data_IF_413168061501
#
_entry.id   IF_413168061501
#
_cell.length_a   1.000
_cell.length_b   1.000
_cell.length_c   1.000
_cell.angle_alpha   90.00
_cell.angle_beta   90.00
_cell.angle_gamma   90.00
#
_symmetry.space_group_name_H-M   'P 1'
#
loop_
_entity.id
_entity.type
_entity.pdbx_description
1 polymer ?
#
# COMPACT_ATOMS: atom_id res chain seq x y z
N UNK A 1 4.98 -30.48 -3.46
CA UNK A 1 3.34 -29.76 -3.97
C UNK A 1 3.99 -28.50 -4.84
N UNK A 2 3.35 -28.24 -5.88
CA UNK A 2 3.03 -26.56 -6.00
C UNK A 2 2.00 -26.36 -6.27
N UNK A 3 1.75 -25.26 -5.54
CA UNK A 3 0.44 -24.41 -5.49
C UNK A 3 0.36 -23.35 -6.60
N UNK A 4 -0.67 -23.26 -7.19
CA UNK A 4 -1.20 -21.68 -7.74
C UNK A 4 -2.25 -21.19 -7.75
N UNK A 5 -2.33 -20.00 -7.10
CA UNK A 5 -3.25 -19.10 -6.73
C UNK A 5 -3.14 -17.91 -7.17
N UNK A 6 -5.05 -17.32 -7.24
CA UNK A 6 -5.32 -16.03 -7.88
C UNK A 6 -5.63 -15.30 -6.71
N UNK A 7 -4.92 -13.92 -5.97
CA UNK A 7 -4.99 -13.40 -4.97
C UNK A 7 -4.31 -11.78 -5.40
N UNK A 8 -5.25 -10.94 -4.56
CA UNK A 8 -4.97 -9.64 -4.42
C UNK A 8 -4.52 -9.74 -3.00
N UNK A 9 -4.80 -10.06 -2.04
CA UNK A 9 -3.58 -10.10 -0.60
C UNK A 9 -1.97 -9.93 -0.99
N UNK A 10 -1.69 -8.42 -0.96
CA UNK A 10 -0.44 -8.36 -1.08
C UNK A 10 0.71 -8.70 0.33
N UNK A 11 -0.11 -8.82 1.47
CA UNK A 11 0.23 -9.37 2.73
C UNK A 11 0.87 -10.96 2.34
N UNK A 12 -0.05 -11.58 1.32
CA UNK A 12 0.05 -13.16 1.18
C UNK A 12 0.88 -12.78 0.16
N UNK A 13 1.20 -12.36 -0.82
CA UNK A 13 2.20 -12.29 -2.23
C UNK A 13 3.55 -12.29 -1.73
N UNK A 14 3.49 -11.54 -0.70
CA UNK A 14 4.71 -11.15 0.18
C UNK A 14 5.30 -12.23 1.08
N UNK A 15 4.63 -12.92 1.74
CA UNK A 15 5.18 -14.47 2.57
C UNK A 15 5.70 -15.37 2.30
N UNK A 16 4.21 -16.01 1.17
CA UNK A 16 4.20 -17.35 0.82
C UNK A 16 4.53 -17.34 -0.43
N UNK A 17 4.26 -16.40 -1.78
CA UNK A 17 4.38 -16.63 -2.91
C UNK A 17 6.13 -16.13 -3.29
N UNK A 18 6.72 -17.44 -3.85
CA UNK A 18 8.03 -17.55 -3.88
C UNK A 18 8.34 -17.35 -5.84
N UNK A 19 7.33 -16.78 -6.50
CA UNK A 19 6.86 -16.46 -7.88
C UNK A 19 5.39 -16.11 -7.86
N UNK A 20 5.75 -14.55 -8.77
CA UNK A 20 4.65 -14.03 -9.20
C UNK A 20 4.24 -14.09 -10.42
N UNK A 21 2.79 -14.09 -11.28
CA UNK A 21 2.73 -14.39 -12.57
C UNK A 21 1.82 -13.11 -12.89
N UNK A 22 2.02 -12.23 -13.10
CA UNK A 22 1.31 -10.77 -14.14
C UNK A 22 0.42 -11.33 -15.07
N UNK A 23 -0.31 -10.71 -15.54
CA UNK A 23 -1.32 -10.75 -16.85
C UNK A 23 -1.49 -9.46 -17.18
N UNK A 24 -0.87 -9.18 -18.08
CA UNK A 24 -0.86 -7.65 -18.81
C UNK A 24 -0.97 -7.71 -20.19
N UNK A 25 -1.94 -6.95 -20.52
CA UNK A 25 -1.93 -6.29 -21.73
C UNK A 25 -1.70 -7.68 -23.20
N UNK A 26 -2.54 -8.73 -22.33
CA UNK A 26 -2.13 -10.13 -23.48
C UNK A 26 -0.89 -10.94 -23.69
N UNK A 27 0.18 -10.56 -22.19
CA UNK A 27 1.12 -10.56 -21.77
C UNK A 27 1.33 -11.42 -20.50
N UNK A 28 2.10 -12.50 -20.28
CA UNK A 28 2.31 -13.19 -18.78
C UNK A 28 3.85 -12.44 -18.45
N UNK A 29 4.01 -11.73 -17.64
CA UNK A 29 4.86 -11.77 -17.23
C UNK A 29 5.32 -12.32 -15.55
N UNK A 30 6.54 -13.26 -15.76
CA UNK A 30 6.79 -14.15 -14.31
C UNK A 30 8.14 -13.40 -13.61
N UNK A 31 7.63 -12.84 -12.32
CA UNK A 31 8.92 -12.60 -11.40
C UNK A 31 9.13 -13.61 -10.29
N UNK A 32 10.14 -14.04 -10.09
CA UNK A 32 11.01 -14.89 -9.50
C UNK A 32 10.91 -14.12 -8.02
N UNK A 33 10.02 -14.04 -6.92
CA UNK A 33 10.70 -13.37 -5.56
C UNK A 33 9.38 -13.11 -5.11
N UNK A 34 9.35 -12.41 -4.07
CA UNK A 34 8.08 -12.15 -3.02
C UNK A 34 7.57 -10.71 -4.10
N UNK A 35 6.37 -10.02 -3.53
CA UNK A 35 5.61 -9.06 -3.79
C UNK A 35 6.04 -7.78 -4.05
N UNK A 36 7.74 -7.46 -3.21
CA UNK A 36 8.17 -6.14 -3.26
C UNK A 36 9.23 -6.41 -4.47
N UNK A 37 9.80 -7.34 -4.41
CA UNK A 37 10.36 -7.65 -5.77
C UNK A 37 10.06 -7.46 -7.08
N UNK A 38 8.48 -8.15 -6.78
CA UNK A 38 7.52 -7.68 -8.46
C UNK A 38 7.30 -6.17 -8.52
N UNK A 39 6.69 -4.92 -7.64
CA UNK A 39 6.81 -4.26 -7.79
C UNK A 39 8.21 -3.32 -8.53
N UNK A 40 9.23 -3.40 -7.97
CA UNK A 40 10.80 -2.94 -8.35
C UNK A 40 10.60 -3.75 -9.82
N UNK A 41 10.63 -4.43 -10.20
CA UNK A 41 10.95 -5.25 -11.36
C UNK A 41 9.82 -4.56 -12.84
N UNK A 42 8.48 -4.48 -12.48
CA UNK A 42 7.37 -4.23 -12.45
C UNK A 42 7.44 -2.55 -13.04
N UNK A 43 8.35 -1.49 -12.08
CA UNK A 43 8.45 0.09 -12.33
C UNK A 43 9.74 0.18 -12.73
N UNK A 44 10.59 -1.08 -13.36
CA UNK A 44 11.67 -0.94 -14.03
C UNK A 44 11.17 -0.90 -15.21
N UNK A 45 10.32 -2.19 -15.84
CA UNK A 45 9.56 -2.30 -16.77
C UNK A 45 9.05 -1.38 -17.73
N UNK A 46 8.41 -0.05 -17.00
CA UNK A 46 7.58 0.94 -16.94
C UNK A 46 8.17 1.63 -17.09
N UNK A 47 9.11 2.00 -16.90
CA UNK A 47 10.31 2.74 -17.03
C UNK A 47 11.08 2.81 -18.30
N UNK A 48 11.41 1.69 -18.93
CA UNK A 48 12.19 1.34 -20.09
C UNK A 48 10.88 1.32 -21.17
N UNK A 49 9.92 0.62 -20.68
CA UNK A 49 8.60 0.99 -21.59
C UNK A 49 8.51 3.04 -22.11
N UNK A 50 8.60 3.16 -21.47
CA UNK A 50 8.33 5.10 -21.29
C UNK A 50 9.36 5.16 -22.06
N UNK A 51 10.35 4.68 -22.04
CA UNK A 51 11.77 5.58 -22.30
C UNK A 51 12.14 4.98 -24.15
N UNK A 52 11.25 3.70 -24.34
CA UNK A 52 11.13 3.21 -25.97
C UNK A 52 10.43 3.93 -26.31
N UNK A 53 8.91 4.49 -26.08
CA UNK A 53 7.95 4.74 -26.55
C UNK A 53 8.46 6.71 -26.88
N UNK A 54 9.12 7.05 -25.72
CA UNK A 54 9.93 8.50 -26.13
C UNK A 54 10.87 8.73 -27.61
N UNK A 55 11.19 7.41 -27.42
CA UNK A 55 11.92 7.44 -28.66
C UNK A 55 11.60 6.90 -29.98
N UNK A 56 10.28 6.29 -29.89
CA UNK A 56 9.30 5.76 -30.90
C UNK A 56 8.36 7.25 -31.41
N UNK A 57 8.00 8.20 -30.28
CA UNK A 57 7.59 8.93 -30.81
C UNK A 57 8.16 10.07 -31.47
N UNK A 58 9.85 10.51 -31.13
CA UNK A 58 10.65 11.01 -31.43
C UNK A 58 11.22 10.44 -32.74
N UNK A 59 10.83 9.90 -33.11
CA UNK A 59 11.40 9.50 -34.59
C UNK A 59 10.14 9.36 -35.31
N UNK A 60 8.93 8.77 -34.93
CA UNK A 60 7.87 9.07 -35.41
C UNK A 60 7.71 10.50 -35.75
N UNK A 61 8.24 11.40 -34.86
CA UNK A 61 8.02 12.83 -35.52
C UNK A 61 8.56 13.60 -36.77
N UNK A 62 9.77 12.63 -36.68
CA UNK A 62 10.50 13.35 -37.63
C UNK A 62 10.23 12.39 -39.18
N UNK A 63 9.81 11.66 -38.50
CA UNK A 63 9.27 10.79 -40.42
C UNK A 63 8.29 11.26 -40.51
N UNK A 64 6.84 11.17 -39.99
CA UNK A 64 5.44 12.18 -40.20
C UNK A 64 6.42 14.08 -41.01
N UNK A 65 7.27 14.37 -40.45
CA UNK A 65 7.96 15.52 -41.47
C UNK A 65 8.42 15.61 -42.67
N UNK A 66 9.06 14.20 -42.73
CA UNK A 66 8.89 13.83 -44.33
C UNK A 66 8.13 13.64 -44.79
N UNK A 67 7.18 12.77 -44.16
CA UNK A 67 5.88 12.52 -44.98
C UNK A 67 5.41 13.45 -45.73
N UNK A 68 4.74 14.52 -45.14
CA UNK A 68 4.90 15.96 -45.21
C UNK A 68 5.48 16.48 -46.48
N UNK A 69 6.28 16.53 -46.57
CA UNK A 69 7.12 16.92 -47.92
C UNK A 69 6.36 16.23 -49.22
N UNK A 70 5.54 15.23 -49.30
CA UNK A 70 5.10 14.57 -50.41
C UNK A 70 6.67 13.64 -51.12
N UNK A 71 6.71 12.88 -50.44
CA UNK A 71 8.25 12.53 -51.04
C UNK A 71 7.86 11.53 -52.73
N UNK A 72 8.66 11.88 -53.71
CA UNK A 72 8.30 11.78 -54.96
C UNK A 72 8.30 9.64 -54.75
N UNK A 73 7.39 8.77 -54.97
CA UNK A 73 7.77 7.39 -54.95
C UNK A 73 8.62 6.76 -56.00
N UNK A 74 9.49 7.35 -56.46
CA UNK A 74 10.28 6.19 -57.69
C UNK A 74 11.32 5.52 -57.18
N UNK A 75 11.56 5.22 -55.77
CA UNK A 75 12.74 4.30 -55.75
C UNK A 75 11.96 3.31 -54.32
N UNK A 76 11.76 1.74 -54.41
CA UNK A 76 12.20 0.93 -53.16
C UNK A 76 12.16 1.64 -51.83
N UNK A 77 13.20 2.27 -51.68
CA UNK A 77 13.89 2.50 -50.64
C UNK A 77 12.66 3.44 -49.71
N UNK A 78 11.73 4.40 -51.03
CA UNK A 78 11.03 5.58 -50.38
C UNK A 78 9.31 4.42 -49.83
N UNK A 79 9.13 3.42 -50.20
CA UNK A 79 8.07 2.17 -50.14
C UNK A 79 8.84 2.11 -48.39
N UNK A 80 9.79 1.82 -48.53
CA UNK A 80 10.07 0.61 -47.45
C UNK A 80 9.78 1.71 -45.92
N UNK A 81 9.99 2.45 -46.49
CA UNK A 81 10.49 3.90 -45.50
C UNK A 81 8.94 4.35 -45.06
N UNK A 82 8.13 4.79 -45.77
CA UNK A 82 6.11 4.47 -45.54
C UNK A 82 5.84 2.87 -44.81
N UNK A 83 6.38 1.89 -45.45
CA UNK A 83 5.82 0.90 -44.59
C UNK A 83 6.43 1.26 -42.94
N UNK A 84 7.34 1.51 -43.19
CA UNK A 84 7.79 1.49 -41.13
C UNK A 84 7.49 2.81 -41.05
N UNK A 85 6.44 3.77 -41.40
CA UNK A 85 6.28 4.89 -40.86
C UNK A 85 4.71 4.27 -40.43
N UNK A 86 4.19 3.51 -41.29
CA UNK A 86 3.01 2.80 -40.55
C UNK A 86 2.98 1.72 -39.14
N UNK A 87 4.23 1.50 -39.35
CA UNK A 87 5.05 0.50 -38.34
C UNK A 87 5.32 1.24 -36.99
N UNK A 88 5.82 1.94 -37.38
CA UNK A 88 5.96 3.01 -36.08
C UNK A 88 5.05 3.84 -35.34
N UNK A 89 3.82 4.25 -36.48
CA UNK A 89 2.64 4.57 -35.81
C UNK A 89 1.79 3.77 -35.11
N UNK A 90 1.66 2.78 -35.75
CA UNK A 90 1.47 1.28 -34.86
C UNK A 90 1.89 1.51 -33.39
N UNK A 91 2.76 1.50 -33.51
CA UNK A 91 3.54 0.84 -31.92
C UNK A 91 3.78 2.40 -31.18
N UNK A 92 3.44 3.41 -31.67
CA UNK A 92 3.46 4.86 -31.19
C UNK A 92 2.09 4.91 -30.54
N UNK A 93 0.84 3.85 -31.25
CA UNK A 93 -0.49 3.73 -30.47
C UNK A 93 -0.27 3.27 -28.64
N UNK A 94 0.84 2.38 -28.39
CA UNK A 94 0.35 1.75 -27.41
C UNK A 94 0.38 2.71 -26.17
N UNK A 95 -0.81 3.03 -25.55
CA UNK A 95 -1.10 4.30 -24.34
C UNK A 95 -0.60 3.63 -23.49
N UNK A 96 0.63 3.97 -22.62
CA UNK A 96 1.45 3.64 -21.39
C UNK A 96 0.53 4.96 -20.50
N UNK A 97 -0.05 5.65 -21.09
CA UNK A 97 -0.69 7.02 -20.06
C UNK A 97 -1.47 6.25 -18.87
N UNK A 98 -2.09 5.37 -19.40
CA UNK A 98 -2.70 4.04 -18.43
C UNK A 98 -2.14 3.60 -17.14
N UNK A 99 -0.81 4.34 -16.87
CA UNK A 99 -0.12 3.59 -16.22
C UNK A 99 0.57 4.78 -14.98
N UNK A 100 0.15 5.92 -15.22
CA UNK A 100 1.25 6.91 -14.85
C UNK A 100 -0.07 7.79 -14.59
N UNK A 101 -1.66 7.34 -14.04
CA UNK A 101 -2.62 8.37 -13.36
C UNK A 101 -2.13 9.14 -11.93
N UNK A 102 -2.02 10.05 -12.41
CA UNK A 102 -1.88 10.97 -10.65
C UNK A 102 -3.92 11.52 -10.56
N UNK A 103 -4.33 11.09 -9.76
CA UNK A 103 -5.44 11.72 -9.20
C UNK A 103 -5.20 12.84 -8.47
N UNK A 104 -5.35 14.39 -8.99
CA UNK A 104 -5.65 15.39 -8.29
C UNK A 104 -6.14 15.07 -7.21
N UNK A 105 -5.52 15.43 -5.43
CA UNK A 105 -6.94 15.10 -4.42
C UNK A 105 -6.83 16.22 -4.34
N UNK A 106 -7.89 16.94 -4.82
CA UNK A 106 -8.55 17.89 -4.30
C UNK A 106 -9.82 17.47 -3.51
N UNK A 107 -9.68 18.34 -2.13
CA UNK A 107 -10.82 17.90 -0.94
C UNK A 107 -11.43 19.45 -0.93
N UNK A 108 -12.62 19.59 -1.02
CA UNK A 108 -13.43 20.47 -0.66
C UNK A 108 -12.97 21.19 1.03
N UNK A 109 -12.90 22.55 0.76
CA UNK A 109 -12.44 22.90 2.71
C UNK A 109 -13.36 22.81 3.77
N UNK A 110 -11.93 22.04 4.52
CA UNK A 110 -13.11 21.62 5.95
C UNK A 110 -12.42 22.29 7.14
N UNK A 111 -13.98 22.82 7.90
CA UNK A 111 -13.62 23.83 8.86
C UNK A 111 -13.02 23.37 9.85
N UNK A 112 -12.92 24.37 10.75
CA UNK A 112 -12.02 23.92 11.98
C UNK A 112 -12.72 22.45 13.01
N UNK A 113 -13.77 22.54 12.97
CA UNK A 113 -14.67 21.67 13.66
C UNK A 113 -14.92 20.60 12.62
N UNK A 114 -14.45 19.55 12.58
CA UNK A 114 -14.97 18.05 11.76
C UNK A 114 -15.69 17.18 12.63
N UNK A 115 -15.62 16.25 13.47
CA UNK A 115 -16.37 15.98 14.13
C UNK A 115 -15.99 15.62 15.98
N UNK A 116 -16.91 15.68 16.57
CA UNK A 116 -16.80 15.93 18.13
C UNK A 116 -17.78 14.44 18.74
N UNK A 117 -17.70 13.18 19.47
CA UNK A 117 -18.14 12.38 19.81
C UNK A 117 -17.88 12.69 21.90
N UNK A 118 -18.95 12.80 22.31
CA UNK A 118 -18.56 12.91 23.88
C UNK A 118 -19.54 11.85 24.46
N UNK A 119 -19.28 11.14 25.13
CA UNK A 119 -20.09 9.90 26.15
C UNK A 119 -20.83 8.96 25.20
N UNK A 120 -20.54 8.75 24.04
CA UNK A 120 -21.20 8.21 22.97
C UNK A 120 -21.81 7.17 23.23
N UNK A 121 -23.04 6.21 23.72
CA UNK A 121 -23.33 4.73 23.79
C UNK A 121 -24.53 4.54 22.76
N UNK A 122 -24.27 3.48 22.08
CA UNK A 122 -24.50 2.13 21.18
C UNK A 122 -25.05 0.96 21.25
N UNK A 123 -26.46 0.75 21.77
CA UNK A 123 -26.42 -1.07 21.77
C UNK A 123 -27.38 -1.51 20.99
N UNK A 124 -27.57 -2.94 20.21
CA UNK A 124 -28.79 -3.41 20.37
C UNK A 124 -28.92 -4.70 20.87
N UNK A 125 -30.11 -4.46 21.83
CA UNK A 125 -30.90 -5.62 22.73
C UNK A 125 -29.05 -5.86 23.50
N UNK A 126 -28.88 -6.61 23.54
CA UNK A 126 -27.82 -7.15 25.02
C UNK A 126 -26.04 -6.71 24.28
N UNK A 127 -26.11 -6.90 22.91
CA UNK A 127 -25.08 -6.15 22.13
C UNK A 127 -24.17 -5.07 22.14
N UNK A 128 -23.64 -4.30 23.43
CA UNK A 128 -22.76 -3.09 23.39
C UNK A 128 -21.54 -3.03 21.98
N UNK A 129 -22.32 -1.93 21.40
CA UNK A 129 -21.75 -1.41 20.05
C UNK A 129 -20.37 -0.17 20.81
N UNK A 130 -21.09 0.82 21.19
CA UNK A 130 -20.40 1.57 21.88
C UNK A 130 -20.51 2.03 23.23
N UNK A 131 -19.56 2.28 24.47
CA UNK A 131 -19.65 2.46 25.53
C UNK A 131 -18.80 3.31 25.96
N UNK A 132 -19.24 5.15 26.44
CA UNK A 132 -18.96 5.92 26.45
C UNK A 132 -17.96 6.84 25.69
N UNK A 133 -18.31 6.23 24.62
CA UNK A 133 -17.18 6.84 23.41
C UNK A 133 -16.62 8.12 23.39
N UNK A 134 -15.64 8.85 23.33
CA UNK A 134 -15.18 10.14 23.38
C UNK A 134 -13.98 10.53 22.41
N UNK A 135 -13.95 11.49 21.74
CA UNK A 135 -13.33 11.25 20.26
C UNK A 135 -13.71 13.02 19.73
N UNK A 136 -12.23 13.10 19.56
CA UNK A 136 -12.33 14.60 18.65
C UNK A 136 -11.74 14.48 17.50
N UNK A 137 -12.18 14.29 16.04
CA UNK A 137 -11.36 14.33 14.70
C UNK A 137 -10.19 15.80 14.69
N UNK A 138 -9.31 15.54 14.33
CA UNK A 138 -8.48 16.66 13.85
C UNK A 138 -8.23 16.87 12.68
N UNK A 139 -7.80 17.75 12.17
CA UNK A 139 -8.25 18.10 10.50
C UNK A 139 -6.95 16.94 9.90
N UNK A 140 -7.11 16.53 8.88
CA UNK A 140 -6.29 16.21 7.46
C UNK A 140 -5.91 14.48 8.65
N UNK A 141 -6.43 14.34 9.34
CA UNK A 141 -6.44 13.23 10.42
C UNK A 141 -6.31 11.96 9.67
N UNK A 142 -6.03 10.75 9.34
CA UNK A 142 -6.28 9.32 8.30
C UNK A 142 -6.03 8.08 9.62
N UNK A 143 -7.61 7.65 9.93
CA UNK A 143 -7.53 6.50 10.80
C UNK A 143 -7.66 5.23 10.27
N UNK A 144 -6.83 4.19 10.45
CA UNK A 144 -7.56 2.67 10.32
C UNK A 144 -8.69 1.92 11.71
N UNK A 145 -9.77 1.55 10.62
CA UNK A 145 -10.47 0.97 11.68
C UNK A 145 -10.37 -0.21 12.27
N UNK A 146 -10.07 -1.08 12.82
CA UNK A 146 -9.68 -2.65 12.80
C UNK A 146 -10.34 -3.09 14.21
N UNK A 147 -10.76 -4.54 14.07
CA UNK A 147 -11.58 -5.35 14.94
C UNK A 147 -12.37 -6.50 14.39
N UNK A 148 -12.70 -7.56 15.47
CA UNK A 148 -13.95 -8.88 14.66
C UNK A 148 -14.40 -8.91 13.56
N UNK A 149 -15.19 -9.29 12.90
CA UNK A 149 -16.04 -9.53 12.20
C UNK A 149 -17.56 -9.16 13.55
N UNK A 150 -18.38 -8.64 12.91
CA UNK A 150 -19.42 -8.09 13.49
C UNK A 150 -19.15 -7.12 15.28
N UNK A 151 -18.25 -6.99 15.57
CA UNK A 151 -18.09 -6.12 16.44
C UNK A 151 -18.39 -4.69 16.22
N UNK A 152 -18.91 -4.11 15.37
CA UNK A 152 -19.86 -2.94 14.97
C UNK A 152 -19.33 -1.90 14.40
N UNK A 153 -17.90 -2.35 13.63
CA UNK A 153 -17.53 -1.46 12.43
C UNK A 153 -18.10 -0.85 12.06
N UNK A 154 -19.37 -1.32 10.71
CA UNK A 154 -20.08 -1.03 10.27
C UNK A 154 -21.39 -0.40 10.41
N UNK A 155 -21.61 -0.32 11.62
CA UNK A 155 -22.40 0.53 12.57
C UNK A 155 -21.81 1.65 12.82
N UNK A 156 -20.71 1.62 13.43
CA UNK A 156 -19.60 3.22 13.85
C UNK A 156 -20.01 3.85 12.63
N UNK A 157 -19.57 3.57 11.24
CA UNK A 157 -19.65 4.26 9.79
C UNK A 157 -21.17 4.35 10.10
N UNK A 158 -22.27 3.99 10.07
CA UNK A 158 -23.14 4.55 9.72
C UNK A 158 -23.69 5.13 10.73
N UNK A 159 -23.38 5.30 12.04
CA UNK A 159 -23.62 6.27 13.10
C UNK A 159 -22.44 7.60 12.99
N UNK A 160 -21.65 7.78 11.63
CA UNK A 160 -20.93 8.56 10.98
C UNK A 160 -21.74 9.35 10.24
N UNK A 161 -22.41 8.54 9.41
CA UNK A 161 -23.33 9.16 8.37
C UNK A 161 -24.59 9.84 9.04
N UNK A 162 -25.02 9.91 9.95
CA UNK A 162 -26.03 10.01 10.61
C UNK A 162 -27.48 8.84 10.36
N UNK A 163 -26.56 8.01 9.59
CA UNK A 163 -28.12 6.79 9.29
C UNK A 163 -28.69 6.23 10.70
N UNK A 164 -27.67 5.77 11.56
CA UNK A 164 -27.75 4.95 12.39
C UNK A 164 -27.94 6.40 13.94
N UNK A 165 -28.83 6.43 14.48
CA UNK A 165 -28.78 6.96 15.69
C UNK A 165 -27.78 6.59 16.93
N UNK A 166 -27.03 7.31 17.87
CA UNK A 166 -27.08 6.56 19.22
C UNK A 166 -27.97 6.89 19.94
N UNK A 167 -28.01 6.12 21.40
CA UNK A 167 -28.83 6.00 22.43
C UNK A 167 -28.78 7.22 23.51
N UNK A 168 -27.35 7.43 23.59
CA UNK A 168 -27.28 8.58 24.56
C UNK A 168 -25.48 9.42 24.41
N UNK A 169 -25.44 10.49 25.32
CA UNK A 169 -24.41 11.01 24.43
C UNK A 169 -24.51 12.31 23.72
N UNK A 170 -23.16 12.96 23.36
CA UNK A 170 -23.31 13.77 22.38
C UNK A 170 -22.76 13.69 21.01
N UNK A 171 -23.32 13.71 19.70
CA UNK A 171 -22.60 13.46 18.78
C UNK A 171 -22.63 14.61 17.59
N UNK A 172 -21.65 15.51 17.36
CA UNK A 172 -21.49 16.75 16.69
C UNK A 172 -20.54 16.73 15.49
N UNK A 173 -21.16 17.16 14.29
CA UNK A 173 -20.55 16.46 12.99
C UNK A 173 -20.29 18.30 12.34
N UNK A 174 -19.48 18.91 11.98
CA UNK A 174 -19.39 19.79 11.53
C UNK A 174 -19.99 20.36 10.06
N UNK A 175 -20.64 21.32 9.81
CA UNK A 175 -21.63 22.07 9.36
C UNK A 175 -20.97 21.84 7.61
N UNK A 176 -19.80 21.69 7.31
CA UNK A 176 -18.74 21.88 6.42
C UNK A 176 -18.21 20.72 6.07
N UNK A 177 -18.59 19.67 6.88
CA UNK A 177 -18.12 17.72 6.72
C UNK A 177 -19.09 17.69 5.47
N UNK A 178 -18.35 16.77 4.23
CA UNK A 178 -18.74 16.35 3.17
C UNK A 178 -17.97 14.75 3.20
N UNK A 179 -19.14 13.90 3.15
CA UNK A 179 -18.65 12.44 3.24
C UNK A 179 -18.68 11.89 1.85
N UNK A 180 -17.68 11.30 1.95
CA UNK A 180 -17.59 10.64 0.80
C UNK A 180 -17.78 9.42 1.31
N UNK A 181 -18.43 8.13 0.78
CA UNK A 181 -18.57 6.72 1.75
C UNK A 181 -18.12 5.78 0.39
N UNK A 182 -17.20 4.99 0.26
CA UNK A 182 -16.86 3.73 -0.56
C UNK A 182 -16.97 2.81 0.31
N UNK A 183 -18.38 1.99 0.15
CA UNK A 183 -19.09 0.68 0.78
C UNK A 183 -18.89 -0.69 -0.19
N UNK A 184 -18.60 -1.64 0.68
CA UNK A 184 -18.48 -2.95 0.36
C UNK A 184 -19.50 -3.22 -0.38
N UNK A 185 -20.92 -2.82 0.28
CA UNK A 185 -22.08 -3.76 -0.81
C UNK A 185 -22.06 -2.49 -2.41
N UNK A 186 -20.94 -1.44 -2.58
CA UNK A 186 -21.11 -0.66 -3.96
C UNK A 186 -22.22 0.41 -3.71
N UNK A 187 -22.45 0.75 -4.89
CA UNK A 187 -23.75 1.60 -5.21
C UNK A 187 -24.60 0.90 -6.01
N UNK A 188 -25.68 0.94 -6.21
CA UNK A 188 -26.47 0.76 -7.15
C UNK A 188 -27.00 1.66 -8.08
N UNK A 189 -26.52 1.38 -9.42
CA UNK A 189 -26.26 1.90 -10.67
C UNK A 189 -27.55 1.47 -11.37
N UNK A 190 -27.49 2.51 -12.22
CA UNK A 190 -28.98 1.90 -13.27
C UNK A 190 -28.25 1.30 -14.09
N UNK A 191 -28.59 0.01 -14.67
CA UNK A 191 -27.51 -0.69 -15.03
C UNK A 191 -27.89 -0.81 -16.68
N UNK A 192 -28.95 0.02 -17.05
CA UNK A 192 -29.48 0.48 -18.45
C UNK A 192 -28.59 1.71 -18.74
N UNK A 193 -27.88 2.41 -18.04
CA UNK A 193 -26.74 3.39 -18.65
C UNK A 193 -25.76 3.02 -18.98
N UNK A 194 -24.78 3.73 -19.86
CA UNK A 194 -23.34 3.86 -20.35
C UNK A 194 -22.83 4.36 -18.61
N UNK A 195 -21.48 4.07 -19.02
CA UNK A 195 -20.03 4.46 -17.93
C UNK A 195 -20.29 6.16 -18.04
N UNK A 196 -20.17 6.86 -19.06
CA UNK A 196 -20.12 8.12 -18.90
C UNK A 196 -21.40 8.93 -18.82
N UNK A 197 -22.64 8.24 -19.38
CA UNK A 197 -23.98 9.16 -18.78
C UNK A 197 -24.30 8.68 -17.56
N UNK A 198 -23.76 7.82 -16.89
CA UNK A 198 -23.57 7.69 -14.95
C UNK A 198 -23.33 8.61 -14.50
N UNK A 199 -21.90 9.29 -14.95
CA UNK A 199 -21.08 10.26 -14.49
C UNK A 199 -21.34 11.23 -14.79
N UNK A 200 -22.01 11.67 -15.89
CA UNK A 200 -22.15 12.80 -16.33
C UNK A 200 -23.45 13.66 -15.86
N UNK A 201 -24.32 12.70 -15.37
CA UNK A 201 -25.64 12.55 -14.31
C UNK A 201 -24.80 13.50 -13.06
N UNK A 202 -23.84 13.06 -12.57
CA UNK A 202 -23.46 13.52 -10.99
C UNK A 202 -22.87 14.53 -11.58
N UNK A 203 -22.24 15.22 -12.28
CA UNK A 203 -21.65 16.20 -12.46
C UNK A 203 -21.36 16.67 -14.00
N UNK A 204 -21.32 17.78 -14.43
CA UNK A 204 -21.17 17.89 -16.17
C UNK A 204 -19.39 18.37 -16.11
N UNK A 205 -19.19 19.45 -14.69
CA UNK A 205 -17.56 19.01 -15.27
C UNK A 205 -17.23 19.09 -13.47
N UNK A 206 -16.32 18.50 -13.66
CA UNK A 206 -15.39 17.86 -12.39
C UNK A 206 -14.09 18.96 -11.99
N UNK A 207 -14.80 19.54 -10.60
CA UNK A 207 -13.52 20.40 -10.13
C UNK A 207 -12.13 19.72 -9.24
N UNK A 208 -10.97 19.93 -9.98
CA UNK A 208 -9.67 19.17 -9.55
C UNK A 208 -9.06 20.47 -8.80
N UNK A 209 -9.64 21.33 -7.84
CA UNK A 209 -9.22 22.26 -7.11
C UNK A 209 -8.33 23.27 -7.63
N UNK A 210 -8.20 24.08 -7.37
CA UNK A 210 -7.25 26.01 -8.25
C UNK A 210 -8.17 26.29 -9.16
N UNK A 211 -9.10 26.12 -9.39
CA UNK A 211 -9.76 26.48 -10.20
C UNK A 211 -10.06 25.58 -11.39
N UNK A 212 -9.05 24.50 -11.51
CA UNK A 212 -9.46 23.63 -12.48
C UNK A 212 -10.32 22.59 -12.82
N UNK A 213 -10.69 22.83 -13.53
CA UNK A 213 -11.89 21.87 -14.28
C UNK A 213 -11.63 20.19 -14.85
N UNK A 214 -11.79 19.49 -15.04
CA UNK A 214 -12.00 18.42 -16.30
C UNK A 214 -13.41 17.66 -16.69
N UNK A 215 -13.56 17.55 -18.10
CA UNK A 215 -14.80 16.90 -18.74
C UNK A 215 -15.17 15.62 -17.55
N UNK A 216 -15.84 15.01 -17.67
CA UNK A 216 -16.00 13.32 -16.85
C UNK A 216 -15.43 12.43 -18.03
N UNK A 217 -15.02 12.65 -19.40
CA UNK A 217 -14.55 11.87 -19.87
C UNK A 217 -13.10 11.49 -19.45
N UNK A 218 -12.54 12.83 -19.51
CA UNK A 218 -11.04 12.79 -18.80
C UNK A 218 -11.12 12.23 -17.69
N UNK A 219 -11.82 12.63 -16.34
CA UNK A 219 -11.87 11.93 -15.14
C UNK A 219 -11.88 10.73 -15.38
N UNK A 220 -12.94 9.84 -15.85
CA UNK A 220 -13.01 8.21 -16.57
C UNK A 220 -11.50 7.66 -16.85
N UNK A 221 -11.07 8.16 -17.44
CA UNK A 221 -9.76 8.05 -18.35
C UNK A 221 -8.55 7.71 -16.50
N UNK A 222 -8.62 8.98 -16.00
CA UNK A 222 -7.86 8.77 -15.00
C UNK A 222 -8.29 7.48 -13.79
N UNK A 223 -9.49 6.62 -13.78
CA UNK A 223 -9.84 5.78 -12.95
C UNK A 223 -10.09 4.63 -14.44
N UNK A 224 -8.98 4.56 -15.22
CA UNK A 224 -8.85 3.68 -16.29
C UNK A 224 -9.38 2.85 -17.33
N UNK A 225 -10.79 4.16 -17.24
CA UNK A 225 -11.62 3.97 -18.34
C UNK A 225 -11.29 4.45 -19.52
N UNK A 226 -10.69 3.96 -20.80
CA UNK A 226 -10.58 4.23 -22.18
C UNK A 226 -11.74 4.78 -22.68
N UNK A 227 -11.72 5.36 -23.79
CA UNK A 227 -12.65 5.58 -24.41
C UNK A 227 -14.52 4.70 -25.35
N UNK A 228 -13.74 3.81 -25.77
CA UNK A 228 -15.06 2.58 -25.80
C UNK A 228 -15.15 2.21 -24.55
N UNK A 229 -14.40 1.71 -23.08
CA UNK A 229 -15.11 1.29 -22.21
C UNK A 229 -16.13 2.17 -21.64
N UNK A 230 -16.14 3.77 -21.26
CA UNK A 230 -16.90 4.15 -21.27
C UNK A 230 -17.98 4.47 -22.26
N UNK A 231 -18.50 3.81 -23.15
CA UNK A 231 -19.26 3.84 -23.70
C UNK A 231 -20.03 2.32 -23.18
N UNK A 232 -19.48 1.51 -22.65
CA UNK A 232 -20.22 0.35 -22.49
C UNK A 232 -21.28 0.83 -21.39
N UNK A 233 -21.81 -0.08 -21.41
CA UNK A 233 -23.64 -0.42 -20.10
C UNK A 233 -22.83 -1.12 -18.61
N UNK A 234 -23.36 -0.15 -17.85
CA UNK A 234 -22.83 -0.97 -16.71
C UNK A 234 -23.00 -2.30 -16.19
N UNK A 235 -24.57 -2.66 -16.88
CA UNK A 235 -24.29 -4.56 -16.85
C UNK A 235 -23.17 -5.23 -17.13
N UNK A 236 -22.65 -4.43 -18.36
CA UNK A 236 -21.13 -5.33 -19.02
C UNK A 236 -20.05 -5.31 -18.35
N UNK A 237 -20.11 -4.48 -17.02
CA UNK A 237 -18.99 -4.18 -16.54
C UNK A 237 -18.70 -5.51 -15.65
N UNK A 238 -17.36 -5.83 -15.54
CA UNK A 238 -16.48 -6.57 -14.41
C UNK A 238 -16.34 -6.06 -13.13
N UNK A 239 -16.45 -6.84 -12.37
CA UNK A 239 -16.48 -6.79 -10.86
C UNK A 239 -15.61 -5.46 -10.35
N UNK A 240 -14.81 -6.21 -11.07
CA UNK A 240 -13.33 -4.45 -10.62
C UNK A 240 -13.43 -3.94 -11.76
N UNK A 241 -14.11 -3.13 -12.69
CA UNK A 241 -14.58 -1.91 -13.34
C UNK A 241 -15.82 -1.29 -12.44
N UNK A 242 -16.33 -2.22 -12.29
CA UNK A 242 -17.84 -1.74 -11.44
C UNK A 242 -16.99 -1.00 -10.16
N UNK A 243 -16.60 -1.97 -9.01
CA UNK A 243 -15.89 -0.75 -7.86
C UNK A 243 -14.64 -0.04 -8.40
N UNK A 244 -14.22 0.38 -9.27
CA UNK A 244 -13.45 1.64 -10.05
C UNK A 244 -14.80 2.34 -10.40
N UNK A 245 -15.68 2.69 -10.68
CA UNK A 245 -16.79 3.39 -11.23
C UNK A 245 -17.03 3.56 -10.38
N UNK A 246 -17.54 3.06 -9.16
CA UNK A 246 -18.07 3.05 -7.54
C UNK A 246 -16.86 4.15 -7.02
N UNK A 247 -15.57 4.09 -6.89
CA UNK A 247 -14.83 4.60 -5.90
C UNK A 247 -14.58 6.24 -7.26
N UNK A 248 -14.61 6.26 -8.59
CA UNK A 248 -14.52 7.14 -8.93
C UNK A 248 -15.66 8.64 -8.54
N UNK A 249 -16.75 7.61 -8.96
CA UNK A 249 -18.18 8.48 -8.32
C UNK A 249 -18.44 9.36 -6.86
N UNK A 250 -17.67 8.26 -5.96
CA UNK A 250 -16.99 9.18 -4.71
C UNK A 250 -16.16 10.24 -4.83
N UNK A 251 -15.18 9.58 -5.26
CA UNK A 251 -14.45 11.24 -5.32
C UNK A 251 -14.08 12.21 -6.14
N UNK A 252 -15.54 11.86 -7.46
CA UNK A 252 -15.75 13.35 -8.07
C UNK A 252 -16.33 14.11 -7.32
N UNK A 253 -17.24 13.89 -6.40
CA UNK A 253 -18.27 14.53 -5.44
C UNK A 253 -17.33 15.53 -4.50
N UNK A 254 -15.89 15.46 -4.25
CA UNK A 254 -14.77 16.27 -3.40
C UNK A 254 -15.16 16.02 -1.82
N UNK A 255 -15.29 15.06 -1.61
CA UNK A 255 -15.88 15.20 0.22
C UNK A 255 -14.00 15.50 0.76
N UNK A 256 -14.26 16.17 1.67
CA UNK A 256 -13.42 16.04 2.64
C UNK A 256 -13.64 15.08 4.08
N UNK A 257 -13.97 14.45 4.21
CA UNK A 257 -14.07 13.57 5.26
C UNK A 257 -14.17 11.76 3.85
N UNK A 258 -13.76 11.04 4.11
CA UNK A 258 -13.98 9.88 3.08
C UNK A 258 -13.53 8.87 4.11
N UNK A 259 -14.80 7.73 4.17
CA UNK A 259 -14.65 6.76 4.74
C UNK A 259 -15.04 5.40 3.60
N UNK A 260 -13.74 4.61 3.50
CA UNK A 260 -13.40 3.42 2.91
C UNK A 260 -13.97 2.55 3.71
N UNK A 261 -14.93 1.62 3.13
CA UNK A 261 -15.23 0.28 3.90
C UNK A 261 -14.58 -0.93 3.15
N UNK A 262 -13.71 -1.75 3.63
CA UNK A 262 -13.10 -2.99 3.07
C UNK A 262 -13.01 -2.70 1.56
N UNK A 263 -12.17 -1.29 1.07
CA UNK A 263 -12.08 -1.39 -0.44
C UNK A 263 -11.36 -2.26 -1.26
N UNK A 264 -10.24 -3.03 -0.35
CA UNK A 264 -9.35 -3.64 -0.87
C UNK A 264 -9.70 -5.78 -1.20
N UNK A 265 -10.85 -5.65 -0.96
CA UNK A 265 -11.71 -6.77 -1.38
C UNK A 265 -11.68 -6.57 -2.87
N UNK A 266 -12.48 -5.65 -3.48
CA UNK A 266 -13.21 -5.64 -4.54
C UNK A 266 -12.08 -4.83 -6.00
N UNK A 267 -11.47 -3.74 -5.03
CA UNK A 267 -10.71 -2.94 -6.10
C UNK A 267 -8.97 -4.16 -6.58
N UNK A 268 -8.50 -3.89 -7.78
CA UNK A 268 -7.35 -4.42 -8.18
C UNK A 268 -6.09 -4.01 -7.95
N UNK A 269 -5.04 -4.78 -8.02
CA UNK A 269 -3.48 -4.11 -7.25
C UNK A 269 -3.45 -2.77 -7.70
N UNK A 270 -3.53 -2.59 -9.30
CA UNK A 270 -3.54 -0.91 -9.21
C UNK A 270 -4.19 -0.24 -9.14
N UNK A 271 -5.96 -0.11 -9.61
CA UNK A 271 -6.59 0.54 -8.57
C UNK A 271 -6.30 0.69 -7.27
N UNK A 272 -5.63 0.07 -6.15
CA UNK A 272 -5.29 -0.12 -5.25
C UNK A 272 -4.04 1.03 -4.95
N UNK A 273 -3.15 0.64 -5.77
CA UNK A 273 -1.96 1.96 -5.56
C UNK A 273 -2.08 3.00 -5.91
N UNK A 274 -2.96 3.61 -7.31
CA UNK A 274 -3.80 4.52 -7.55
C UNK A 274 -4.54 5.20 -6.70
N UNK A 275 -5.35 4.77 -5.39
CA UNK A 275 -6.21 5.39 -4.40
C UNK A 275 -5.20 5.16 -3.30
N UNK A 276 -4.16 4.69 -3.28
CA UNK A 276 -3.09 4.81 -2.13
C UNK A 276 -2.49 6.30 -2.65
N UNK A 277 -2.29 6.45 -3.41
CA UNK A 277 -1.14 7.75 -4.40
C UNK A 277 -2.08 9.23 -3.92
N UNK A 278 -3.52 8.75 -4.34
CA UNK A 278 -4.53 9.94 -3.75
C UNK A 278 -4.80 9.77 -2.50
N UNK A 279 -4.85 9.35 -1.58
CA UNK A 279 -5.00 8.77 0.05
C UNK A 279 -3.57 9.47 0.08
N UNK A 280 -2.40 9.53 -0.09
CA UNK A 280 -1.41 10.27 0.01
C UNK A 280 -1.56 11.58 0.44
N UNK A 281 -1.49 12.49 -1.08
CA UNK A 281 -2.27 13.39 -1.31
C UNK A 281 -3.27 14.44 -0.47
N UNK A 282 -4.17 13.41 -0.39
CA UNK A 282 -5.74 13.86 0.85
C UNK A 282 -5.40 14.70 1.54
N UNK A 283 -5.93 15.90 1.86
CA UNK A 283 -6.03 17.01 3.05
C UNK A 283 -7.11 16.88 3.67
N UNK A 284 -8.03 16.03 3.04
CA UNK A 284 -9.52 15.91 4.16
C UNK A 284 -9.04 14.71 5.46
N UNK A 285 -10.33 14.37 6.20
CA UNK A 285 -10.14 13.31 6.89
C UNK A 285 -10.28 11.95 6.55
N UNK A 286 -9.84 10.66 6.59
CA UNK A 286 -10.45 9.44 5.96
C UNK A 286 -10.39 8.60 7.19
N UNK A 287 -11.30 7.86 7.30
CA UNK A 287 -11.67 6.68 8.38
C UNK A 287 -11.43 5.31 6.98
N UNK A 288 -10.54 4.59 6.98
CA UNK A 288 -10.54 3.23 6.51
C UNK A 288 -10.78 2.08 7.28
N UNK A 289 -11.91 0.84 6.94
CA UNK A 289 -11.99 -0.39 7.65
C UNK A 289 -11.21 -0.67 6.44
N UNK A 290 -9.92 -2.22 6.74
CA UNK A 290 -9.78 -2.73 5.98
C UNK A 290 -8.94 -3.75 6.74
N UNK A 291 -8.48 -5.18 5.71
CA UNK A 291 -8.19 -6.25 6.82
C UNK A 291 -6.93 -6.41 6.02
N UNK A 292 -6.19 -5.57 5.11
CA UNK A 292 -4.72 -5.66 4.18
C UNK A 292 -3.97 -4.61 5.07
N UNK A 293 -2.90 -5.21 5.60
CA UNK A 293 -2.20 -4.53 6.46
C UNK A 293 -1.26 -3.40 5.82
N UNK A 294 -1.16 -3.85 4.77
CA UNK A 294 0.25 -3.19 3.85
C UNK A 294 -0.82 -1.64 3.61
N UNK A 295 -2.14 -2.05 2.72
CA UNK A 295 -2.47 -0.46 2.84
C UNK A 295 -3.54 0.36 3.88
N UNK A 296 -3.03 -0.43 5.24
CA UNK A 296 -3.62 0.24 6.72
C UNK A 296 -2.16 1.08 6.61
N UNK A 297 -1.09 0.26 6.90
CA UNK A 297 -0.03 0.70 7.07
C UNK A 297 0.71 2.20 6.08
N UNK A 298 0.48 1.94 4.88
CA UNK A 298 0.27 3.04 4.17
C UNK A 298 -0.29 4.40 4.17
N UNK A 299 -1.53 3.93 5.01
CA UNK A 299 -2.34 5.66 4.90
C UNK A 299 -2.80 6.00 6.29
N UNK A 300 -2.91 5.00 7.70
CA UNK A 300 -3.46 5.51 9.04
C UNK A 300 -2.04 5.77 9.21
N UNK A 301 -2.78 6.87 9.82
CA UNK A 301 -1.51 7.93 11.01
C UNK A 301 -1.60 6.68 12.88
N UNK A 302 -2.98 6.53 12.60
CA UNK A 302 -3.59 5.80 14.16
C UNK A 302 -4.37 4.71 14.13
N UNK A 303 -4.58 3.82 14.84
CA UNK A 303 -5.31 2.58 14.98
C UNK A 303 -6.42 2.75 15.68
N UNK A 304 -7.57 2.41 15.40
CA UNK A 304 -9.04 2.52 16.22
C UNK A 304 -9.39 1.01 15.99
N UNK A 305 -9.03 0.12 17.56
CA UNK A 305 -9.28 -0.84 17.70
C UNK A 305 -11.13 -1.41 18.59
N UNK A 306 -11.45 -1.59 17.67
CA UNK A 306 -12.83 -2.37 18.53
C UNK A 306 -12.36 -3.84 19.00
N UNK A 307 -12.45 -3.47 20.02
CA UNK A 307 -12.05 -5.48 20.93
C UNK A 307 -13.72 -5.92 20.99
N UNK A 308 -14.66 -5.09 21.22
CA UNK A 308 -16.04 -5.59 21.70
C UNK A 308 -16.38 -4.78 22.80
N UNK A 309 -17.64 -5.49 23.67
CA UNK A 309 -17.99 -5.13 24.70
C UNK A 309 -18.03 -3.13 24.67
N UNK A 310 -18.45 -2.82 23.51
CA UNK A 310 -18.66 -1.11 23.32
C UNK A 310 -16.88 -0.61 23.20
N UNK A 311 -15.98 -1.24 23.79
CA UNK A 311 -14.71 -0.05 24.14
C UNK A 311 -14.03 -0.41 22.46
N UNK A 312 -13.61 1.43 22.42
CA UNK A 312 -12.74 1.48 21.18
C UNK A 312 -11.46 1.81 21.66
N UNK A 313 -9.93 1.49 21.63
CA UNK A 313 -8.82 2.31 21.99
C UNK A 313 -8.45 2.84 21.09
N UNK A 314 -7.73 4.45 20.95
CA UNK A 314 -6.50 4.87 19.92
C UNK A 314 -5.71 4.44 20.10
N UNK A 315 -5.12 3.78 19.12
CA UNK A 315 -3.55 3.28 18.92
C UNK A 315 -2.84 3.88 18.61
N UNK A 316 -1.88 4.90 18.76
CA UNK A 316 -0.68 5.72 18.58
C UNK A 316 0.30 5.26 17.59
N UNK A 317 -0.04 4.73 16.09
CA UNK A 317 1.32 4.35 15.06
C UNK A 317 -0.12 3.41 14.19
N UNK A 318 0.75 2.98 13.73
CA UNK A 318 0.26 2.20 12.46
C UNK A 318 -0.26 0.07 12.75
N UNK A 319 -0.32 -0.31 11.83
CA UNK A 319 -1.11 -1.24 12.17
C UNK A 319 -0.41 -2.36 12.15
N UNK A 320 1.20 -2.20 11.31
CA UNK A 320 2.35 -3.52 12.03
C UNK A 320 2.67 -3.30 13.55
N UNK A 321 2.79 -1.53 13.85
CA UNK A 321 3.41 -1.37 15.03
C UNK A 321 2.32 -1.82 16.22
N UNK A 322 0.69 -2.05 16.07
CA UNK A 322 -0.29 -2.47 17.09
C UNK A 322 -0.04 -3.73 17.04
N UNK A 323 0.21 -4.86 16.05
CA UNK A 323 0.45 -5.93 15.93
C UNK A 323 1.37 -6.67 16.47
N UNK A 324 2.48 -5.54 16.59
CA UNK A 324 4.09 -5.91 17.38
C UNK A 324 3.38 -5.72 19.13
N UNK A 325 2.56 -4.55 19.42
CA UNK A 325 2.68 -4.27 20.57
C UNK A 325 1.68 -5.59 21.49
N UNK A 326 0.58 -5.80 20.44
CA UNK A 326 -0.69 -6.99 20.90
C UNK A 326 0.29 -8.36 21.44
N UNK A 327 1.24 -7.98 20.52
CA UNK A 327 2.21 -9.98 20.54
C UNK A 327 2.93 -9.81 21.46
N UNK A 328 3.64 -8.75 21.77
CA UNK A 328 4.34 -8.59 23.18
C UNK A 328 3.39 -8.65 24.09
N UNK A 329 2.11 -7.77 24.20
CA UNK A 329 1.64 -8.34 25.42
C UNK A 329 0.69 -9.36 25.49
N UNK A 330 0.44 -10.45 24.58
CA UNK A 330 0.65 -11.73 24.84
C UNK A 330 1.28 -12.64 25.64
N UNK A 331 2.69 -12.37 25.08
CA UNK A 331 3.90 -12.72 25.63
C UNK A 331 4.53 -12.72 26.76
N UNK A 332 4.39 -11.55 27.19
CA UNK A 332 3.65 -10.95 28.63
C UNK A 332 3.14 -11.87 29.68
N UNK A 333 1.76 -11.88 29.38
CA UNK A 333 0.55 -12.38 29.75
C UNK A 333 0.73 -14.17 29.99
N UNK A 334 1.62 -14.16 29.30
CA UNK A 334 2.08 -16.15 29.15
C UNK A 334 3.41 -16.13 29.73
N UNK A 335 4.01 -15.24 30.14
CA UNK A 335 5.39 -15.45 31.05
C UNK A 335 4.76 -15.66 32.50
N UNK A 336 3.70 -15.53 33.24
CA UNK A 336 3.68 -16.05 34.36
C UNK A 336 2.36 -16.97 34.47
N UNK A 337 1.99 -17.96 33.40
CA UNK A 337 0.86 -19.10 34.11
C UNK A 337 2.03 -19.88 33.92
N UNK A 338 3.64 -20.20 33.33
CA UNK A 338 4.71 -20.98 34.29
C UNK A 338 5.37 -21.00 35.44
N UNK A 339 4.85 -19.96 36.04
CA UNK A 339 5.79 -19.83 37.20
C UNK A 339 4.71 -20.58 38.61
N UNK A 340 3.69 -20.56 38.27
CA UNK A 340 2.42 -20.95 39.24
C UNK A 340 2.47 -22.49 39.26
N UNK A 341 3.14 -23.14 38.42
CA UNK A 341 3.07 -24.72 38.22
C UNK A 341 4.37 -25.57 39.35
N UNK A 342 5.37 -24.32 39.36
CA UNK A 342 6.48 -25.43 39.98
C UNK A 342 6.47 -24.24 41.33
N UNK A 343 6.48 -26.01 42.37
CA UNK A 343 6.65 -25.50 43.77
C UNK A 343 7.96 -24.72 44.44
N UNK A 344 7.78 -24.11 45.42
CA UNK A 344 8.98 -23.20 45.70
C UNK A 344 10.20 -23.73 45.74
N UNK A 345 10.97 -24.07 45.26
CA UNK A 345 12.35 -24.15 44.87
C UNK A 345 13.27 -22.39 45.54
N UNK A 346 14.05 -22.91 46.19
CA UNK A 346 15.17 -21.96 47.09
C UNK A 346 15.54 -21.20 46.00
N UNK A 347 15.29 -19.63 46.32
CA UNK A 347 15.62 -18.76 45.66
C UNK A 347 17.58 -18.88 45.16
N UNK A 348 17.94 -19.30 44.55
CA UNK A 348 18.95 -19.48 43.61
C UNK A 348 19.13 -18.00 43.22
N UNK A 349 20.20 -17.49 44.05
CA UNK A 349 21.06 -15.64 43.82
C UNK A 349 21.32 -16.14 42.23
N UNK A 350 21.77 -14.82 41.28
CA UNK A 350 21.91 -14.28 40.37
C UNK A 350 23.41 -14.86 40.21
N UNK A 351 23.09 -16.04 39.24
CA UNK A 351 24.26 -16.67 38.83
C UNK A 351 25.20 -15.59 38.35
N UNK A 352 26.50 -15.26 39.48
CA UNK A 352 27.11 -14.30 38.86
C UNK A 352 28.22 -15.20 37.52
N UNK A 353 28.83 -14.24 36.90
CA UNK A 353 29.63 -14.72 35.66
C UNK A 353 30.50 -15.84 36.39
N UNK A 354 30.86 -16.87 36.03
CA UNK A 354 32.40 -18.15 36.33
C UNK A 354 33.39 -17.40 35.57
N UNK A 355 34.31 -17.29 36.39
CA UNK A 355 35.67 -16.97 36.38
C UNK A 355 36.18 -17.93 34.75
N UNK A 356 35.32 -18.43 34.37
CA UNK A 356 35.80 -19.00 32.85
C UNK A 356 34.75 -18.19 32.18
N UNK A 357 33.84 -18.36 32.22
CA UNK A 357 32.70 -17.57 31.48
C UNK A 357 33.19 -15.98 31.10
N UNK A 358 34.10 -15.04 31.77
CA UNK A 358 34.56 -13.75 31.95
C UNK A 358 35.65 -14.02 31.20
N UNK A 359 36.35 -14.65 31.29
CA UNK A 359 37.65 -15.32 30.47
C UNK A 359 37.17 -15.49 28.94
N UNK A 360 36.10 -16.45 28.65
CA UNK A 360 35.90 -16.63 27.28
C UNK A 360 35.11 -15.08 26.75
N UNK A 361 34.42 -14.10 28.09
CA UNK A 361 33.59 -13.39 27.36
C UNK A 361 34.72 -11.99 26.98
N UNK A 362 35.98 -11.84 27.51
CA UNK A 362 36.90 -11.06 26.92
C UNK A 362 37.53 -11.37 25.49
N UNK A 363 37.82 -12.40 25.46
CA UNK A 363 38.10 -13.49 24.93
C UNK A 363 37.22 -13.08 22.84
N UNK A 364 36.39 -13.19 23.31
CA UNK A 364 35.38 -12.88 22.37
C UNK A 364 35.18 -11.71 21.93
N UNK A 365 35.03 -10.42 22.90
CA UNK A 365 35.25 -9.42 22.29
C UNK A 365 36.80 -8.72 21.55
N UNK A 366 37.59 -9.45 22.02
CA UNK A 366 38.86 -9.38 21.65
C UNK A 366 38.99 -9.32 20.07
N UNK A 367 38.23 -11.13 19.53
CA UNK A 367 38.11 -11.63 18.65
C UNK A 367 37.35 -11.24 17.41
N UNK A 368 35.85 -10.53 18.00
CA UNK A 368 35.15 -9.59 16.94
C UNK A 368 36.08 -8.50 16.82
N UNK A 369 36.54 -7.64 17.38
CA UNK A 369 37.17 -6.82 16.94
C UNK A 369 38.58 -6.75 16.30
N UNK A 370 38.76 -8.07 15.79
CA UNK A 370 39.92 -8.27 14.90
C UNK A 370 39.19 -8.69 13.57
N UNK A 371 38.38 -9.19 13.98
CA UNK A 371 37.49 -9.82 12.89
C UNK A 371 36.51 -8.46 12.09
N UNK A 372 36.33 -7.53 12.98
CA UNK A 372 35.55 -6.20 12.34
C UNK A 372 36.83 -5.42 11.56
N UNK A 373 37.65 -5.19 12.12
CA UNK A 373 39.32 -4.57 11.45
C UNK A 373 39.82 -5.51 10.15
N UNK A 374 39.66 -7.04 10.19
CA UNK A 374 39.61 -7.86 8.68
C UNK A 374 38.38 -7.49 7.35
N UNK A 375 37.18 -6.98 8.13
CA UNK A 375 36.55 -7.03 7.69
C UNK A 375 36.18 -5.54 6.92
N UNK A 376 36.91 -4.32 7.43
CA UNK A 376 36.92 -2.89 7.04
C UNK A 376 37.77 -2.90 6.11
N UNK A 377 39.53 -3.69 6.01
CA UNK A 377 40.24 -3.87 5.41
C UNK A 377 39.92 -4.53 4.07
N UNK A 378 38.82 -5.44 3.88
CA UNK A 378 38.65 -5.91 2.55
C UNK A 378 37.14 -5.09 2.31
N UNK A 379 36.40 -4.65 2.75
CA UNK A 379 35.46 -3.57 2.54
C UNK A 379 36.38 -2.15 1.37
N UNK A 380 37.36 -2.11 2.53
CA UNK A 380 38.18 -1.10 1.89
C UNK A 380 38.74 -1.28 0.58
N UNK A 381 39.65 -2.85 0.19
CA UNK A 381 40.09 -2.76 -0.79
C UNK A 381 38.39 -3.05 -2.26
N UNK A 382 37.43 -3.26 -1.84
CA UNK A 382 36.60 -3.45 -2.44
C UNK A 382 35.70 -2.00 -3.27
N UNK A 383 36.26 -0.90 -2.59
CA UNK A 383 35.78 0.59 -2.37
C UNK A 383 37.27 1.17 -3.22
N UNK A 384 38.28 0.62 -2.99
CA UNK A 384 39.57 0.91 -3.57
C UNK A 384 39.55 1.37 -5.14
N UNK A 385 38.72 0.13 -6.20
CA UNK A 385 38.46 0.52 -7.59
C UNK A 385 39.51 -0.11 -7.95
N UNK A 386 40.43 -0.74 -7.59
CA UNK A 386 42.30 -1.16 -8.17
C UNK A 386 41.80 -2.69 -9.01
N UNK A 387 42.61 -2.75 -10.20
CA UNK A 387 41.93 -3.54 -11.13
C UNK A 387 42.77 -5.13 -10.34
N UNK A 388 41.98 -5.81 -9.96
CA UNK A 388 42.50 -7.12 -9.09
C UNK A 388 42.10 -8.04 -10.39
N UNK A 389 43.37 -8.98 -10.13
CA UNK A 389 43.15 -10.32 -10.69
C UNK A 389 41.75 -11.05 -10.42
N UNK A 390 40.68 -11.55 -11.48
CA UNK A 390 39.49 -12.12 -11.21
C UNK A 390 39.62 -13.38 -9.89
N UNK A 391 40.68 -13.86 -9.80
CA UNK A 391 40.80 -15.02 -8.99
C UNK A 391 41.15 -14.32 -7.82
N UNK A 392 41.41 -13.36 -7.41
CA UNK A 392 41.92 -12.44 -5.90
C UNK A 392 40.74 -11.62 -5.56
N UNK A 393 39.89 -11.31 -7.07
CA UNK A 393 38.57 -11.06 -6.18
C UNK A 393 37.63 -11.64 -5.48
N UNK A 394 37.63 -13.15 -6.70
CA UNK A 394 36.30 -13.74 -5.46
C UNK A 394 37.11 -14.39 -4.66
N UNK A 395 38.65 -14.67 -4.20
CA UNK A 395 38.71 -15.42 -2.65
C UNK A 395 38.71 -14.37 -1.75
N UNK A 396 38.74 -12.90 -2.27
CA UNK A 396 38.71 -11.99 -1.05
C UNK A 396 36.90 -11.73 -0.46
N UNK A 397 36.03 -11.96 -1.58
CA UNK A 397 34.68 -11.53 -1.64
C UNK A 397 34.22 -13.17 -0.91
N UNK A 398 34.91 -14.50 -0.57
CA UNK A 398 34.72 -15.69 -0.24
C UNK A 398 34.92 -15.50 1.21
N UNK A 399 36.01 -14.56 1.74
CA UNK A 399 36.44 -14.30 2.62
C UNK A 399 35.67 -13.35 3.63
N UNK A 400 35.31 -12.50 2.57
CA UNK A 400 34.28 -11.34 3.51
C UNK A 400 33.28 -12.17 3.81
N UNK A 401 32.71 -13.00 3.24
CA UNK A 401 31.31 -13.69 3.58
C UNK A 401 31.27 -14.76 4.93
N UNK A 402 32.74 -15.10 4.87
CA UNK A 402 33.58 -16.26 5.46
C UNK A 402 33.48 -15.15 7.35
N UNK A 403 34.10 -14.25 7.23
CA UNK A 403 34.41 -13.07 8.69
C UNK A 403 32.88 -12.29 8.87
N UNK A 404 31.77 -12.30 8.08
CA UNK A 404 30.70 -12.29 8.51
C UNK A 404 29.41 -12.70 9.16
N UNK A 405 30.13 -14.16 8.49
CA UNK A 405 29.39 -15.12 9.43
C UNK A 405 30.42 -15.61 10.60
N UNK A 406 31.62 -15.52 10.79
CA UNK A 406 32.08 -15.51 12.24
C UNK A 406 31.78 -14.51 13.14
N UNK A 407 31.60 -12.99 12.85
CA UNK A 407 31.48 -12.07 13.94
C UNK A 407 29.82 -12.38 14.27
N UNK A 408 28.52 -12.93 13.06
CA UNK A 408 27.26 -12.57 14.05
C UNK A 408 27.22 -13.86 14.68
N UNK A 409 28.24 -15.57 14.63
CA UNK A 409 28.03 -16.16 15.36
C UNK A 409 28.58 -15.89 16.95
N UNK A 410 30.20 -14.87 16.78
CA UNK A 410 30.31 -14.50 18.06
C UNK A 410 29.58 -13.81 18.74
N UNK A 411 29.21 -12.73 17.94
CA UNK A 411 28.32 -11.86 18.55
C UNK A 411 27.38 -12.53 19.65
N UNK A 412 26.46 -13.32 18.95
CA UNK A 412 25.57 -14.30 19.32
C UNK A 412 25.95 -14.97 20.83
N UNK A 413 26.98 -15.35 20.75
CA UNK A 413 27.45 -15.94 22.27
C UNK A 413 28.27 -15.10 23.03
N UNK A 414 28.23 -13.72 22.48
CA UNK A 414 28.98 -12.89 23.84
C UNK A 414 28.13 -12.11 24.04
N UNK A 415 26.33 -11.78 23.45
CA UNK A 415 25.24 -11.21 23.68
C UNK A 415 24.91 -12.00 25.18
N UNK A 416 25.06 -13.56 25.01
CA UNK A 416 24.60 -14.28 25.72
C UNK A 416 25.26 -14.46 27.17
N UNK A 417 26.43 -13.93 26.67
CA UNK A 417 27.13 -13.98 28.24
C UNK A 417 27.51 -12.81 28.49
N UNK A 418 27.09 -11.49 28.16
CA UNK A 418 26.44 -10.27 28.59
C UNK A 418 25.25 -9.94 29.50
N UNK A 419 24.34 -10.70 29.29
CA UNK A 419 23.33 -10.96 30.30
C UNK A 419 23.43 -11.41 31.39
N UNK A 420 24.37 -12.48 31.54
CA UNK A 420 24.98 -12.92 33.08
C UNK A 420 26.19 -11.51 33.71
N UNK A 421 26.59 -10.47 33.48
CA UNK A 421 27.35 -9.88 34.00
C UNK A 421 25.91 -8.65 34.88
#
# INVERSE_FOLDING_TARGET
VAILMVTHDRYFLDRVCNKIIELDNRQAYVVEGNYAMYLRRRAERIEAMTAELAKVKNTLRREQEWMNRQPQARAGKAKFRIDSFHELKARSRVDLRERNIVLDASSSRIGSKIFEAEGVCKRFGDKVILDEFTYTFARGEKIGLVGENGVGKSTFIKMLQGIEPFDSGRWDIGETVRFGYYSQDGISFDENKNVIDAVTEIADDIELGEGRSIAPMQYLQRFLFSVPDQQKYIHTLSGGERCRLHLATVLMRQPNFLILDEPTNDLDIITLGILEEYLAEFKGCVLVVSHDRYFLDNIADHIFVMEGGGVVKDFPGNYSEYRAFVAQQAREKEAPKKAEAAKPRRQERPERMTFKERREFEALGNEIAALEEEKEALEAFFNSGESAAPEEFEAKSRRYNEVKGLIDEKELRWLELSEKE
#
